data_IF_299701501205
#
_entry.id   IF_299701501205
#
_cell.length_a   1.000
_cell.length_b   1.000
_cell.length_c   1.000
_cell.angle_alpha   90.00
_cell.angle_beta   90.00
_cell.angle_gamma   90.00
#
_symmetry.space_group_name_H-M   'P 1'
#
loop_
_entity.id
_entity.type
_entity.pdbx_description
1 polymer ?
#
# COMPACT_ATOMS: atom_id res chain seq x y z
N UNK A 1 -13.08 0.30 4.69
CA UNK A 1 -11.88 1.37 6.29
C UNK A 1 -11.94 2.49 4.94
N UNK A 2 -11.48 3.67 5.93
CA UNK A 2 -11.20 4.97 5.32
C UNK A 2 -9.70 5.05 5.21
N UNK A 3 -9.18 5.65 4.37
CA UNK A 3 -7.53 6.28 4.62
C UNK A 3 -7.08 6.97 6.10
N UNK A 4 -7.82 7.40 6.17
CA UNK A 4 -7.51 8.37 7.74
C UNK A 4 -7.58 7.58 8.93
N UNK A 5 -8.41 6.42 8.81
CA UNK A 5 -8.06 5.30 10.18
C UNK A 5 -6.70 4.91 9.77
N UNK A 6 -5.90 4.88 9.21
CA UNK A 6 -4.45 4.10 8.86
C UNK A 6 -3.68 5.20 9.47
N UNK A 7 -2.99 4.26 10.49
CA UNK A 7 -1.90 4.68 11.41
C UNK A 7 -0.48 5.39 10.52
N UNK A 8 0.00 6.19 10.72
CA UNK A 8 1.13 7.15 9.73
C UNK A 8 0.62 7.97 9.04
N UNK A 9 -0.99 7.57 8.28
CA UNK A 9 -1.40 8.23 7.46
C UNK A 9 -2.73 9.84 8.17
N UNK A 10 -1.76 10.80 7.29
CA UNK A 10 -1.93 12.34 7.74
C UNK A 10 -3.14 12.81 7.33
N UNK A 11 -4.34 13.79 7.24
CA UNK A 11 -5.26 14.40 6.73
C UNK A 11 -5.32 14.96 5.20
N UNK A 12 -4.06 15.38 5.03
CA UNK A 12 -3.37 16.20 4.28
C UNK A 12 -3.08 15.18 2.92
N UNK A 13 -2.08 14.06 3.43
CA UNK A 13 -2.09 13.00 2.74
C UNK A 13 -3.41 12.73 1.66
N UNK A 14 -3.98 12.21 2.79
CA UNK A 14 -5.50 11.54 2.20
C UNK A 14 -6.30 12.44 1.44
N UNK A 15 -6.48 13.64 1.13
CA UNK A 15 -6.57 14.78 0.46
C UNK A 15 -5.81 14.72 -0.68
N UNK A 16 -4.81 15.10 -0.99
CA UNK A 16 -3.80 14.58 -1.69
C UNK A 16 -3.52 13.49 -2.49
N UNK A 17 -3.71 12.54 -1.90
CA UNK A 17 -4.14 10.88 -2.71
C UNK A 17 -5.94 11.14 -3.62
N UNK A 18 -6.64 11.90 -2.67
CA UNK A 18 -7.74 12.08 -3.13
C UNK A 18 -8.14 12.59 -4.91
N UNK A 19 -6.69 14.10 -4.72
CA UNK A 19 -6.93 15.26 -5.36
C UNK A 19 -5.99 14.51 -6.53
N UNK A 20 -5.25 14.00 -6.49
CA UNK A 20 -4.15 12.82 -7.28
C UNK A 20 -5.50 12.13 -8.10
N UNK A 21 -5.59 11.33 -7.52
CA UNK A 21 -6.79 10.55 -8.16
C UNK A 21 -8.07 11.41 -8.55
N UNK A 22 -8.62 12.04 -8.49
CA UNK A 22 -9.81 12.51 -8.76
C UNK A 22 -9.25 13.53 -10.35
N UNK A 23 -8.09 14.33 -10.22
CA UNK A 23 -7.71 15.04 -11.29
C UNK A 23 -6.62 13.79 -12.78
N UNK A 24 -6.03 12.71 -11.99
CA UNK A 24 -5.49 11.60 -13.13
C UNK A 24 -5.58 10.45 -13.35
N UNK A 25 -6.91 10.63 -12.81
CA UNK A 25 -7.91 9.33 -13.02
C UNK A 25 -7.53 7.79 -12.00
N UNK A 26 -8.29 7.02 -12.03
CA UNK A 26 -7.80 5.55 -11.23
C UNK A 26 -6.34 5.22 -10.84
N UNK A 27 -5.80 4.40 -10.01
CA UNK A 27 -4.56 3.85 -10.36
C UNK A 27 -4.43 2.10 -10.57
N UNK A 28 -3.76 2.34 -11.64
CA UNK A 28 -3.50 0.97 -12.12
C UNK A 28 -2.74 -0.09 -11.80
N UNK A 29 -1.87 0.42 -10.83
CA UNK A 29 -0.41 0.16 -10.80
C UNK A 29 0.78 0.34 -9.55
N UNK A 30 1.44 -0.12 -8.35
CA UNK A 30 2.21 0.65 -7.66
C UNK A 30 2.82 1.45 -8.43
N UNK A 31 3.89 1.51 -9.17
CA UNK A 31 4.32 2.11 -9.67
C UNK A 31 3.25 3.62 -10.41
N UNK A 32 2.19 3.17 -11.17
CA UNK A 32 1.34 4.49 -11.52
C UNK A 32 1.12 5.17 -10.32
N UNK A 33 0.40 4.77 -9.38
CA UNK A 33 0.35 5.66 -7.87
C UNK A 33 1.73 6.47 -7.66
N UNK A 34 3.06 5.58 -7.00
CA UNK A 34 3.88 6.78 -7.02
C UNK A 34 4.50 7.59 -8.15
N UNK A 35 3.89 7.57 -9.30
CA UNK A 35 3.72 8.73 -10.71
C UNK A 35 2.56 9.71 -10.24
N UNK A 36 1.70 9.55 -9.96
CA UNK A 36 0.34 10.31 -9.68
C UNK A 36 0.43 10.98 -8.49
N UNK A 37 0.66 10.55 -7.65
CA UNK A 37 0.60 10.92 -6.47
C UNK A 37 1.51 12.13 -5.99
N UNK A 38 1.30 13.34 -5.45
CA UNK A 38 2.50 14.38 -4.78
C UNK A 38 3.39 14.17 -3.80
N UNK A 39 4.21 14.83 -3.50
CA UNK A 39 5.09 14.75 -2.88
C UNK A 39 4.74 14.90 -1.57
N UNK A 40 3.78 15.35 -0.91
CA UNK A 40 3.47 14.75 0.64
C UNK A 40 2.72 13.51 0.53
N UNK A 41 2.12 12.53 0.24
CA UNK A 41 1.91 11.35 -0.25
C UNK A 41 3.17 10.46 -0.07
N UNK A 42 4.20 11.10 -0.85
CA UNK A 42 5.71 10.10 -1.40
C UNK A 42 6.43 10.42 0.03
N UNK A 43 6.27 9.64 0.70
CA UNK A 43 7.05 9.47 2.36
C UNK A 43 6.97 7.48 2.27
N UNK A 44 8.59 7.09 2.24
CA UNK A 44 8.76 5.71 3.13
C UNK A 44 7.31 5.46 4.11
N UNK A 45 7.43 6.25 4.89
CA UNK A 45 6.86 5.65 6.14
C UNK A 45 4.96 6.15 6.07
N UNK A 46 4.81 6.78 5.24
CA UNK A 46 3.39 6.89 4.35
C UNK A 46 2.82 5.63 3.76
N UNK A 47 3.81 5.34 2.10
CA UNK A 47 3.55 4.06 1.86
C UNK A 47 3.71 3.09 2.59
N UNK A 48 4.74 2.48 3.46
CA UNK A 48 4.90 1.30 4.28
C UNK A 48 3.66 1.43 4.66
N UNK A 49 2.87 2.39 5.59
CA UNK A 49 1.50 2.13 6.44
C UNK A 49 0.43 1.40 5.26
N UNK A 50 0.31 2.49 4.42
CA UNK A 50 -0.60 1.97 3.04
C UNK A 50 -0.35 0.63 2.90
N UNK A 51 0.84 0.22 2.50
CA UNK A 51 1.24 -1.28 2.21
C UNK A 51 0.74 -2.37 3.41
N UNK A 52 1.06 -1.91 4.65
CA UNK A 52 0.19 -2.75 5.60
C UNK A 52 -0.74 -2.62 5.67
N UNK A 53 -1.73 -1.63 5.69
CA UNK A 53 -3.16 -1.56 6.06
C UNK A 53 -3.67 -2.10 4.11
N UNK A 54 -2.84 -2.70 3.47
CA UNK A 54 -3.76 -3.55 2.34
C UNK A 54 -4.18 -2.37 1.41
N UNK A 55 -3.94 -0.87 1.56
CA UNK A 55 -4.54 -0.08 0.79
C UNK A 55 -3.94 -0.20 -0.99
N UNK A 56 -3.31 -1.27 -1.00
CA UNK A 56 -2.41 -1.72 -2.49
C UNK A 56 -3.08 -3.22 -3.09
N UNK A 57 -3.77 -3.71 -2.19
CA UNK A 57 -4.30 -5.45 -2.80
C UNK A 57 -4.94 -5.44 -4.00
N UNK A 58 -6.37 -4.57 -4.01
CA UNK A 58 -6.64 -4.16 -5.83
C UNK A 58 -5.47 -3.92 -7.17
N UNK A 59 -4.57 -3.90 -6.78
CA UNK A 59 -3.51 -3.71 -7.79
C UNK A 59 -2.99 -4.66 -7.90
N UNK A 60 -2.90 -6.37 -7.38
CA UNK A 60 -2.72 -7.03 -7.73
C UNK A 60 -0.90 -7.70 -7.08
N UNK A 61 -0.11 -6.66 -6.13
CA UNK A 61 1.06 -6.79 -5.69
C UNK A 61 0.78 -7.54 -4.52
N UNK A 62 1.63 -8.39 -3.99
CA UNK A 62 1.65 -9.01 -2.69
C UNK A 62 2.63 -8.09 -1.48
N UNK A 63 1.79 -8.09 -0.65
CA UNK A 63 1.87 -6.98 0.28
C UNK A 63 3.49 -7.08 1.23
N UNK A 64 3.93 -8.40 1.33
CA UNK A 64 5.27 -8.38 1.38
C UNK A 64 6.70 -7.98 0.24
N UNK A 65 5.64 -8.45 -0.70
CA UNK A 65 6.40 -7.26 -1.88
C UNK A 65 7.01 -6.07 -1.96
N UNK A 66 6.11 -5.49 -1.64
CA UNK A 66 5.51 -3.85 -1.48
C UNK A 66 6.36 -3.60 -0.38
N UNK A 67 6.02 -4.54 0.49
CA UNK A 67 7.08 -3.86 1.76
C UNK A 67 8.34 -4.21 1.76
N UNK A 68 8.80 -4.81 0.92
CA UNK A 68 10.34 -5.17 0.81
C UNK A 68 10.78 -3.73 -0.32
N UNK A 69 10.07 -3.60 -1.30
CA UNK A 69 11.13 -2.53 -2.21
C UNK A 69 10.70 -1.53 -2.23
N UNK A 70 9.14 -1.01 -1.07
CA UNK A 70 8.61 0.75 -1.11
C UNK A 70 9.54 1.58 -0.79
N UNK A 71 10.83 1.52 -0.18
CA UNK A 71 11.70 2.41 0.83
C UNK A 71 12.73 2.88 -0.50
N UNK A 72 13.08 1.97 -1.62
CA UNK A 72 13.49 2.05 -2.62
C UNK A 72 12.70 2.64 -3.71
N UNK A 73 11.88 2.62 -4.32
CA UNK A 73 10.68 2.42 -4.87
C UNK A 73 10.52 4.71 -4.49
N UNK A 74 10.29 4.80 -3.79
CA UNK A 74 10.15 6.02 -2.70
C UNK A 74 11.19 6.86 -3.17
N UNK A 75 12.62 6.34 -3.41
CA UNK A 75 13.86 6.88 -2.96
C UNK A 75 13.74 7.09 -4.92
N UNK A 76 13.61 6.48 -5.73
CA UNK A 76 13.97 6.60 -6.98
C UNK A 76 12.66 7.63 -7.68
N UNK A 77 11.14 7.94 -7.15
CA UNK A 77 10.84 8.77 -7.61
C UNK A 77 10.49 9.88 -7.22
N UNK A 78 11.50 10.15 -6.12
CA UNK A 78 11.58 11.36 -5.39
C UNK A 78 12.42 11.77 -6.15
N UNK A 79 13.88 11.30 -6.29
CA UNK A 79 15.21 11.94 -7.26
C UNK A 79 14.32 12.40 -8.75
N UNK A 80 13.36 11.67 -9.20
CA UNK A 80 12.88 12.21 -10.92
C UNK A 80 11.93 13.24 -10.48
N UNK A 81 11.14 13.26 -9.82
CA UNK A 81 10.64 14.21 -9.37
C UNK A 81 11.01 15.84 -9.27
N UNK A 82 12.25 15.34 -8.69
CA UNK A 82 13.01 16.43 -8.58
C UNK A 82 13.53 17.06 -10.04
N UNK A 83 14.29 15.43 -10.54
CA UNK A 83 14.99 16.27 -11.67
C UNK A 83 14.29 16.70 -12.75
N UNK A 84 12.74 16.50 -12.93
CA UNK A 84 11.45 16.84 -13.53
C UNK A 84 11.20 18.30 -13.06
N UNK A 85 11.24 18.79 -11.76
CA UNK A 85 11.28 20.04 -10.87
C UNK A 85 12.26 21.41 -11.48
N UNK A 86 13.24 20.81 -11.83
CA UNK A 86 14.74 20.94 -12.27
C UNK A 86 14.69 21.50 -13.82
N UNK A 87 13.66 21.56 -14.44
CA UNK A 87 13.84 20.94 -15.78
C UNK A 87 15.13 20.09 -16.88
N UNK A 88 15.50 18.90 -15.89
CA UNK A 88 16.22 17.91 -16.81
C UNK A 88 14.83 16.86 -17.05
N UNK A 89 13.86 17.29 -18.58
CA UNK A 89 13.43 16.49 -18.68
C UNK A 89 14.17 15.82 -19.69
N UNK A 90 14.19 14.11 -19.13
CA UNK A 90 15.00 13.56 -20.19
C UNK A 90 14.61 13.13 -21.44
N UNK A 91 15.48 13.71 -22.45
CA UNK A 91 15.11 13.67 -24.16
C UNK A 91 15.17 12.51 -24.48
N UNK A 92 15.02 11.51 -23.52
CA UNK A 92 15.09 10.15 -24.46
C UNK A 92 13.82 9.57 -23.84
N UNK A 93 13.03 9.92 -23.12
CA UNK A 93 12.24 8.98 -22.32
C UNK A 93 10.64 8.77 -23.02
N UNK A 94 10.57 9.51 -24.15
CA UNK A 94 9.35 9.83 -24.87
C UNK A 94 9.58 9.07 -25.96
N UNK A 95 10.17 8.12 -26.72
CA UNK A 95 10.56 7.04 -28.28
C UNK A 95 9.54 6.19 -27.53
N UNK A 96 9.57 5.56 -26.03
CA UNK A 96 8.76 3.99 -26.49
C UNK A 96 7.82 3.50 -25.52
N UNK A 97 7.09 4.69 -25.85
CA UNK A 97 5.77 4.24 -24.82
C UNK A 97 4.27 3.91 -25.65
N UNK A 98 5.26 3.97 -27.30
CA UNK A 98 3.75 3.75 -28.09
C UNK A 98 3.01 2.03 -28.56
N UNK A 99 4.19 1.07 -28.43
CA UNK A 99 3.76 -0.35 -28.36
C UNK A 99 4.07 -1.43 -27.42
N UNK A 100 3.84 -1.19 -26.07
CA UNK A 100 3.30 -2.38 -25.66
C UNK A 100 3.03 -2.39 -24.47
N UNK A 101 1.47 -3.29 -23.73
CA UNK A 101 1.21 -2.95 -22.65
C UNK A 101 1.70 -3.90 -21.29
N UNK A 102 2.49 -3.33 -21.05
CA UNK A 102 3.24 -3.85 -20.18
C UNK A 102 4.38 -2.32 -19.47
N UNK A 103 4.16 -2.28 -18.02
CA UNK A 103 4.53 -1.09 -16.87
C UNK A 103 5.55 -1.02 -17.21
N UNK A 104 6.42 -0.65 -17.68
CA UNK A 104 7.98 -0.09 -17.30
C UNK A 104 8.72 1.34 -17.95
N UNK A 105 7.80 2.07 -18.31
CA UNK A 105 8.90 3.16 -18.75
C UNK A 105 8.88 4.45 -17.77
N UNK A 106 9.53 4.01 -16.57
CA UNK A 106 10.07 5.48 -16.05
C UNK A 106 11.32 4.55 -14.97
N UNK A 107 12.33 3.32 -15.59
CA UNK A 107 13.19 2.99 -15.01
C UNK A 107 12.92 2.01 -13.06
N UNK A 108 11.32 2.14 -12.84
CA UNK A 108 11.28 1.20 -11.12
C UNK A 108 10.71 0.04 -12.11
N UNK A 109 11.73 -0.88 -12.93
CA UNK A 109 11.87 -2.34 -13.28
C UNK A 109 12.24 -2.99 -11.73
N UNK A 110 11.39 -2.47 -11.15
CA UNK A 110 11.37 -3.15 -9.65
C UNK A 110 11.13 -4.22 -9.69
N UNK A 111 11.38 -5.15 -9.86
CA UNK A 111 10.49 -6.92 -9.64
C UNK A 111 10.13 -7.32 -8.11
N UNK A 112 8.96 -6.98 -8.06
CA UNK A 112 8.08 -6.81 -7.00
C UNK A 112 8.35 -8.40 -6.61
N UNK A 113 8.96 -8.90 -5.43
CA UNK A 113 9.38 -10.17 -5.02
C UNK A 113 7.82 -11.25 -4.73
N UNK A 114 7.87 -11.97 -5.73
CA UNK A 114 7.05 -13.19 -5.36
C UNK A 114 6.46 -13.96 -4.07
N UNK A 115 5.92 -13.57 -3.62
CA UNK A 115 5.65 -14.51 -1.89
C UNK A 115 4.99 -13.40 -1.14
N UNK A 116 4.23 -13.69 -0.47
CA UNK A 116 3.09 -13.11 0.81
C UNK A 116 3.73 -13.72 1.81
N UNK A 117 3.25 -12.81 3.03
CA UNK A 117 3.36 -13.05 4.65
C UNK A 117 2.57 -14.25 4.65
N UNK A 118 2.68 -15.19 5.76
CA UNK A 118 1.78 -16.14 6.24
C UNK A 118 0.61 -15.09 7.05
N UNK A 119 -0.60 -15.82 7.39
CA UNK A 119 -1.66 -14.92 7.60
C UNK A 119 -1.41 -14.31 9.09
N UNK A 120 -0.97 -15.03 10.25
CA UNK A 120 -0.20 -14.35 11.79
C UNK A 120 0.45 -12.95 11.18
N UNK A 121 1.21 -12.93 10.26
CA UNK A 121 1.79 -11.74 9.96
C UNK A 121 1.38 -10.94 9.16
N UNK A 122 0.30 -10.87 8.29
CA UNK A 122 -0.60 -10.00 7.73
C UNK A 122 -1.76 -9.58 8.48
N UNK A 123 -2.30 -10.52 9.79
CA UNK A 123 -3.02 -9.72 10.47
C UNK A 123 -2.59 -8.88 11.60
N UNK A 124 -1.31 -9.70 12.12
CA UNK A 124 -0.52 -8.80 13.01
C UNK A 124 -0.18 -7.17 11.98
N UNK A 125 0.35 -6.69 11.07
CA UNK A 125 0.13 -5.58 10.14
C UNK A 125 -0.98 -4.94 10.30
N UNK A 126 -2.49 -5.47 9.95
CA UNK A 126 -3.63 -5.07 9.63
C UNK A 126 -3.63 -4.45 11.16
N UNK A 127 -3.56 -4.92 12.07
CA UNK A 127 -4.26 -4.60 13.54
C UNK A 127 -2.95 -3.55 14.21
N UNK A 128 -1.64 -3.87 13.43
CA UNK A 128 -0.46 -2.22 13.99
C UNK A 128 -1.36 -1.12 12.88
N UNK A 129 -1.63 -1.46 11.73
CA UNK A 129 -2.07 0.20 11.21
C UNK A 129 -3.32 0.44 11.30
N UNK A 130 -4.31 -0.28 11.14
CA UNK A 130 -5.48 0.00 11.55
C UNK A 130 -6.29 -0.10 12.89
N UNK A 131 -5.87 -0.71 13.70
CA UNK A 131 -6.40 -0.89 15.26
C UNK A 131 -7.11 -2.12 15.02
N UNK A 132 -7.44 -3.04 14.06
CA UNK A 132 -8.24 -3.41 14.63
C UNK A 132 -8.19 -4.82 13.31
N UNK A 133 -8.38 -6.16 13.27
CA UNK A 133 -8.52 -7.37 12.43
C UNK A 133 -9.69 -7.09 11.50
N UNK A 134 -9.34 -6.62 9.87
CA UNK A 134 -10.58 -6.49 9.26
C UNK A 134 -10.66 -8.18 8.01
N UNK A 135 -9.53 -8.49 7.94
CA UNK A 135 -10.00 -9.29 7.00
C UNK A 135 -10.19 -10.93 7.62
N UNK A 136 -9.67 -10.59 8.75
CA UNK A 136 -9.87 -12.34 9.58
C UNK A 136 -9.67 -12.34 10.88
N UNK A 137 -9.81 -13.44 11.76
CA UNK A 137 -9.68 -12.92 13.25
C UNK A 137 -8.76 -13.84 13.89
N UNK A 138 -7.97 -13.64 14.57
CA UNK A 138 -6.42 -14.79 15.10
C UNK A 138 -6.86 -15.81 15.77
N UNK A 139 -8.70 -15.43 16.41
CA UNK A 139 -8.81 -16.99 17.34
C UNK A 139 -9.62 -18.06 16.43
N UNK A 140 -9.83 -17.73 14.81
CA UNK A 140 -10.29 -18.34 13.75
C UNK A 140 -9.20 -20.04 13.73
N UNK A 141 -10.58 -20.92 13.56
CA UNK A 141 -9.72 -22.37 13.56
C UNK A 141 -9.59 -22.96 15.39
N UNK A 142 -9.72 -22.32 16.48
CA UNK A 142 -9.03 -22.99 17.88
C UNK A 142 -10.60 -22.80 18.59
N UNK A 143 -11.97 -22.31 17.73
CA UNK A 143 -13.54 -21.95 18.60
C UNK A 143 -14.04 -23.09 19.08
N UNK A 144 -13.45 -24.93 18.72
CA UNK A 144 -13.60 -25.96 19.58
C UNK A 144 -12.85 -26.03 21.00
N UNK A 145 -11.34 -25.49 20.65
CA UNK A 145 -10.91 -25.39 22.37
C UNK A 145 -11.42 -24.80 22.93
N UNK A 146 -11.26 -23.34 22.67
CA UNK A 146 -11.66 -22.41 23.05
C UNK A 146 -13.34 -22.24 24.31
N UNK A 147 -14.02 -23.20 23.30
CA UNK A 147 -15.82 -23.19 23.62
C UNK A 147 -15.43 -24.55 24.99
N UNK A 148 -14.24 -25.22 24.71
CA UNK A 148 -14.64 -25.98 25.94
C UNK A 148 -13.52 -25.87 27.27
N UNK A 149 -12.95 -24.61 27.17
CA UNK A 149 -12.04 -24.33 28.03
C UNK A 149 -12.53 -22.90 28.73
N UNK A 150 -13.99 -22.36 28.28
CA UNK A 150 -14.57 -21.19 28.73
C UNK A 150 -16.20 -21.25 28.82
N UNK A 151 -16.65 -20.79 29.62
CA UNK A 151 -18.19 -20.43 30.00
C UNK A 151 -19.18 -19.74 29.14
N UNK A 152 -18.17 -18.92 28.88
CA UNK A 152 -19.24 -17.83 27.98
C UNK A 152 -18.18 -16.93 27.13
N UNK A 153 -19.16 -17.25 26.14
CA UNK A 153 -18.46 -15.45 25.23
C UNK A 153 -18.26 -14.49 25.72
N UNK A 154 -17.37 -13.26 25.03
CA UNK A 154 -17.43 -12.05 25.52
C UNK A 154 -18.71 -11.41 25.15
N UNK A 155 -19.36 -11.57 23.86
CA UNK A 155 -20.76 -11.06 23.39
C UNK A 155 -22.17 -11.13 23.83
N UNK A 156 -21.41 -12.52 24.83
CA UNK A 156 -22.78 -13.08 25.82
C UNK A 156 -22.64 -11.95 27.49
N UNK A 157 -21.50 -11.78 27.61
CA UNK A 157 -21.23 -11.21 28.78
C UNK A 157 -21.72 -9.24 28.74
N UNK A 158 -22.53 -8.75 27.71
CA UNK A 158 -22.48 -7.57 27.45
C UNK A 158 -24.07 -7.25 26.85
N UNK A 159 -24.97 -8.18 27.28
CA UNK A 159 -26.43 -8.61 26.33
C UNK A 159 -27.26 -9.16 27.86
#
# INVERSE_FOLDING_TARGET
FGLSAIRNVGGNVVESIIASRTAKGRFTDFSDFLRKIDSAACNKRVVESLVKAGSFDSLGHTRRGLAQIHAEAVDAIVETKRAESIGQYDLFGGAEAAESGQSSAFGLDMAIPVGEWDKTTLLANEREMLGLYVSDHPLNGVESTLRAATDCSIAAMYT
#
